data_IF_221853639284
#
_entry.id   IF_221853639284
#
_cell.length_a   1.000
_cell.length_b   1.000
_cell.length_c   1.000
_cell.angle_alpha   90.00
_cell.angle_beta   90.00
_cell.angle_gamma   90.00
#
_symmetry.space_group_name_H-M   'P 1'
#
loop_
_entity.id
_entity.type
_entity.pdbx_description
1 polymer ?
#
# COMPACT_ATOMS: atom_id res chain seq x y z
N UNK A 1 12.50 -58.05 -19.95
CA UNK A 1 11.40 -57.58 -19.64
C UNK A 1 11.75 -57.20 -17.98
N UNK A 2 13.11 -57.37 -17.77
CA UNK A 2 13.22 -56.80 -16.44
C UNK A 2 14.35 -55.26 -17.01
N UNK A 3 14.54 -54.86 -17.99
CA UNK A 3 15.04 -53.36 -17.73
C UNK A 3 14.13 -52.21 -17.72
N UNK A 4 12.88 -52.78 -17.89
CA UNK A 4 11.70 -51.56 -18.04
C UNK A 4 10.78 -51.32 -16.92
N UNK A 5 11.30 -52.12 -15.55
CA UNK A 5 10.62 -51.95 -14.16
C UNK A 5 11.48 -50.82 -13.30
N UNK A 6 13.01 -50.95 -13.85
CA UNK A 6 13.87 -50.11 -12.61
C UNK A 6 13.55 -48.79 -12.97
N UNK A 7 13.14 -48.32 -14.55
CA UNK A 7 13.06 -47.21 -14.60
C UNK A 7 11.72 -46.34 -14.28
N UNK A 8 10.48 -47.60 -14.14
CA UNK A 8 9.10 -46.80 -13.24
C UNK A 8 9.41 -46.45 -11.69
N UNK A 9 10.20 -47.23 -11.07
CA UNK A 9 10.27 -47.28 -9.78
C UNK A 9 10.83 -45.81 -9.63
N UNK A 10 12.29 -45.79 -10.10
CA UNK A 10 12.66 -44.52 -9.81
C UNK A 10 12.30 -43.19 -10.19
N UNK A 11 11.30 -43.36 -11.10
CA UNK A 11 10.12 -41.68 -11.27
C UNK A 11 9.38 -41.72 -10.35
N UNK A 12 8.67 -42.24 -9.62
CA UNK A 12 8.00 -43.05 -8.63
C UNK A 12 8.46 -42.69 -7.33
N UNK A 13 9.86 -42.88 -7.05
CA UNK A 13 10.10 -42.19 -5.78
C UNK A 13 10.99 -41.14 -5.86
N UNK A 14 10.94 -40.27 -7.49
CA UNK A 14 11.57 -39.21 -7.72
C UNK A 14 10.28 -38.16 -7.10
N UNK A 15 8.88 -38.57 -7.36
CA UNK A 15 8.08 -37.30 -7.11
C UNK A 15 7.36 -37.62 -6.07
N UNK A 16 7.68 -38.69 -5.36
CA UNK A 16 7.53 -38.10 -3.74
C UNK A 16 8.60 -37.95 -3.08
N UNK A 17 9.66 -37.95 -3.43
CA UNK A 17 11.01 -37.29 -2.73
C UNK A 17 10.12 -35.56 -3.31
N UNK A 18 9.89 -35.41 -4.49
CA UNK A 18 9.92 -34.30 -4.47
C UNK A 18 8.82 -33.24 -3.64
N UNK A 19 7.41 -34.46 -3.76
CA UNK A 19 6.66 -34.06 -3.15
C UNK A 19 6.98 -33.78 -1.41
N UNK A 20 7.55 -34.39 -1.28
CA UNK A 20 7.83 -34.43 0.56
C UNK A 20 8.98 -33.24 0.66
N UNK A 21 9.54 -32.92 -0.36
CA UNK A 21 10.47 -31.51 -0.36
C UNK A 21 9.68 -30.26 -0.67
N UNK A 22 8.45 -30.50 -1.31
CA UNK A 22 7.46 -29.08 -1.73
C UNK A 22 6.44 -28.85 -0.33
N UNK A 23 6.21 -29.83 0.18
CA UNK A 23 5.37 -29.95 1.41
C UNK A 23 6.51 -29.33 2.57
N UNK A 24 7.78 -29.29 2.79
CA UNK A 24 8.86 -28.81 3.81
C UNK A 24 8.57 -27.01 3.59
N UNK A 25 8.49 -27.14 2.40
CA UNK A 25 8.94 -25.00 2.02
C UNK A 25 7.62 -24.51 2.14
N UNK A 26 6.33 -25.40 2.04
CA UNK A 26 5.09 -24.78 2.25
C UNK A 26 4.49 -24.18 3.36
N UNK A 27 5.44 -24.73 4.80
CA UNK A 27 5.26 -24.37 5.71
C UNK A 27 5.84 -23.48 6.78
N UNK A 28 6.15 -22.42 6.03
CA UNK A 28 6.71 -20.57 6.55
C UNK A 28 5.76 -20.30 6.28
N UNK A 29 5.70 -19.40 7.90
CA UNK A 29 4.39 -18.21 8.25
C UNK A 29 2.90 -18.37 7.78
N UNK A 30 2.43 -19.51 8.53
CA UNK A 30 1.17 -18.04 9.46
C UNK A 30 1.78 -17.05 10.11
N UNK A 31 1.57 -15.66 9.61
CA UNK A 31 2.24 -15.11 10.55
C UNK A 31 0.97 -13.75 10.05
N UNK A 32 0.09 -13.90 11.45
CA UNK A 32 -1.15 -12.78 11.41
C UNK A 32 -0.45 -11.44 10.91
N UNK A 33 -0.77 -10.87 9.66
CA UNK A 33 -0.49 -9.76 9.25
C UNK A 33 -1.79 -8.57 9.47
N UNK A 34 -2.02 -8.67 10.87
CA UNK A 34 -2.76 -7.78 11.19
C UNK A 34 -2.14 -6.12 11.04
N UNK A 35 -2.01 -5.62 9.59
CA UNK A 35 -1.71 -4.43 9.40
C UNK A 35 -2.40 -3.49 9.79
N UNK A 36 -2.68 -3.21 10.62
CA UNK A 36 -3.81 -1.81 11.49
C UNK A 36 -2.73 -1.33 11.95
N UNK A 37 -2.36 -0.80 11.23
CA UNK A 37 -0.88 1.07 11.94
C UNK A 37 -1.87 2.02 12.06
N UNK A 38 -3.01 1.42 12.93
CA UNK A 38 -3.50 3.04 13.99
C UNK A 38 -2.14 2.89 14.87
N UNK A 39 -1.87 4.33 14.82
CA UNK A 39 -1.02 4.53 15.52
C UNK A 39 -1.58 4.68 17.21
N UNK A 40 -0.63 4.89 18.28
CA UNK A 40 -0.87 4.34 19.52
C UNK A 40 -2.15 5.13 20.22
N UNK A 41 -3.42 4.50 20.22
CA UNK A 41 -4.56 5.86 20.80
C UNK A 41 -3.48 6.54 21.74
N UNK A 42 -3.72 8.02 21.59
CA UNK A 42 -3.21 8.34 22.95
C UNK A 42 -3.71 8.33 24.10
N UNK A 43 -3.19 8.25 25.13
CA UNK A 43 -3.87 7.85 26.64
C UNK A 43 -4.92 9.63 26.57
N UNK A 44 -6.22 8.74 26.11
CA UNK A 44 -7.33 9.92 26.47
C UNK A 44 -7.32 10.36 27.81
N UNK A 45 -6.36 11.11 28.55
CA UNK A 45 -6.22 11.10 29.68
C UNK A 45 -7.03 12.57 29.38
N UNK A 46 -8.49 12.63 30.23
CA UNK A 46 -9.80 12.80 30.24
C UNK A 46 -9.24 14.61 31.16
N UNK A 47 -8.52 15.08 30.58
CA UNK A 47 -8.44 17.17 30.30
C UNK A 47 -9.34 17.51 29.10
N UNK A 48 -10.62 17.81 29.62
CA UNK A 48 -10.90 18.58 28.88
C UNK A 48 -10.04 19.51 28.55
N UNK A 49 -9.12 20.06 27.61
CA UNK A 49 -8.76 21.78 26.91
C UNK A 49 -10.73 22.55 27.26
N UNK A 50 -10.97 22.77 28.14
CA UNK A 50 -11.77 23.36 28.10
C UNK A 50 -10.80 24.92 27.80
N UNK A 51 -10.52 25.87 26.44
CA UNK A 51 -9.37 26.53 26.90
C UNK A 51 -9.45 27.41 28.03
N UNK A 52 -8.48 27.48 28.94
CA UNK A 52 -8.58 28.20 30.19
C UNK A 52 -8.77 29.62 29.36
N UNK A 53 -9.36 30.69 30.33
CA UNK A 53 -9.48 31.87 29.82
C UNK A 53 -8.07 32.85 29.32
N UNK A 54 -6.74 32.60 29.61
CA UNK A 54 -5.71 32.84 29.43
C UNK A 54 -5.00 32.23 28.08
N UNK A 55 -5.33 31.42 27.73
CA UNK A 55 -4.40 30.74 26.06
C UNK A 55 -5.86 30.77 25.18
N UNK A 56 -6.02 31.18 24.01
CA UNK A 56 -6.69 30.72 22.67
C UNK A 56 -5.85 29.74 22.01
N UNK A 57 -6.54 28.56 21.21
CA UNK A 57 -6.11 28.17 20.34
C UNK A 57 -5.64 28.65 18.91
N UNK A 58 -5.88 29.63 18.70
CA UNK A 58 -5.26 30.85 17.93
C UNK A 58 -3.80 31.41 18.71
N UNK A 59 -3.69 31.70 19.85
CA UNK A 59 -2.50 31.75 20.50
C UNK A 59 -1.12 30.72 20.13
N UNK A 60 -1.59 29.50 20.82
CA UNK A 60 -0.99 27.69 20.54
C UNK A 60 -0.28 28.42 19.39
N UNK A 61 -1.11 28.26 18.31
CA UNK A 61 -0.51 28.50 17.17
C UNK A 61 0.41 29.67 16.19
N UNK A 62 0.48 30.93 17.63
CA UNK A 62 0.65 32.30 17.25
C UNK A 62 0.40 32.81 15.72
N UNK A 63 -1.18 32.68 15.49
CA UNK A 63 -1.51 33.19 14.57
C UNK A 63 -2.75 33.81 15.05
N UNK A 64 -2.96 35.42 13.95
CA UNK A 64 -4.10 35.87 14.13
C UNK A 64 -5.21 35.15 14.22
N UNK A 65 -6.77 35.51 14.80
CA UNK A 65 -8.10 35.42 14.60
C UNK A 65 -8.35 35.35 13.61
N UNK A 66 -8.44 36.24 12.51
CA UNK A 66 -8.96 36.49 11.42
C UNK A 66 -7.48 35.64 10.29
N UNK A 67 -7.22 34.43 10.84
CA UNK A 67 -5.94 33.80 10.17
C UNK A 67 -7.01 32.80 9.10
N UNK A 68 -6.32 32.78 7.33
CA UNK A 68 -7.17 31.72 6.49
C UNK A 68 -6.74 30.45 6.56
N UNK A 69 -7.18 29.23 6.35
CA UNK A 69 -6.93 28.24 6.35
C UNK A 69 -5.65 27.09 6.00
N UNK A 70 -5.22 28.66 4.92
CA UNK A 70 -4.05 28.19 4.64
C UNK A 70 -2.83 28.64 5.42
N UNK A 71 -2.67 29.98 6.08
CA UNK A 71 -1.77 30.18 7.19
C UNK A 71 -2.01 29.73 8.43
N UNK A 72 -3.18 29.03 8.83
CA UNK A 72 -3.23 27.65 9.97
C UNK A 72 -2.58 27.13 10.05
N UNK A 73 -2.87 26.15 8.41
CA UNK A 73 -2.03 24.78 7.49
C UNK A 73 -0.12 24.90 8.14
N UNK A 74 -0.30 26.62 7.86
CA UNK A 74 1.45 26.91 7.27
C UNK A 74 2.12 27.08 8.56
N UNK A 75 1.54 27.86 10.12
CA UNK A 75 1.43 28.05 11.28
C UNK A 75 1.79 26.91 11.86
N UNK A 76 0.62 25.45 11.56
CA UNK A 76 0.91 24.27 12.30
C UNK A 76 2.40 23.50 11.51
N UNK A 77 2.54 23.16 10.69
CA UNK A 77 3.95 22.91 10.24
C UNK A 77 4.96 23.56 10.74
N UNK A 78 5.18 24.73 11.25
CA UNK A 78 6.23 25.47 11.81
C UNK A 78 6.26 25.27 13.39
N UNK A 79 5.17 24.61 14.28
CA UNK A 79 5.24 24.38 15.25
C UNK A 79 5.39 22.34 15.43
N UNK A 80 5.02 21.79 14.10
CA UNK A 80 5.42 20.63 14.11
C UNK A 80 6.93 20.76 14.16
N UNK A 81 7.33 21.53 12.97
CA UNK A 81 8.89 21.53 12.79
C UNK A 81 9.75 22.12 13.86
N UNK A 82 9.75 22.66 15.19
CA UNK A 82 9.95 23.43 16.36
C UNK A 82 10.05 21.78 17.53
N UNK A 83 9.28 21.38 17.36
CA UNK A 83 8.80 20.30 18.46
C UNK A 83 8.73 18.94 17.92
N UNK A 84 9.52 18.48 16.71
CA UNK A 84 10.06 17.13 15.81
C UNK A 84 10.77 16.57 16.75
N UNK A 85 10.39 14.78 17.36
CA UNK A 85 11.43 14.27 17.78
C UNK A 85 12.52 14.06 17.55
N UNK A 86 13.39 14.08 16.05
CA UNK A 86 14.35 14.23 15.82
C UNK A 86 15.24 16.32 16.10
N UNK A 87 14.62 16.44 16.29
CA UNK A 87 15.50 17.99 17.41
C UNK A 87 15.69 17.91 18.55
N UNK A 88 14.45 17.05 18.92
CA UNK A 88 14.53 17.34 20.80
C UNK A 88 15.30 15.89 21.08
N UNK A 89 15.45 14.77 20.70
CA UNK A 89 15.75 13.48 20.99
C UNK A 89 17.45 13.80 21.51
N UNK A 90 18.06 14.51 21.13
CA UNK A 90 19.45 15.30 21.80
C UNK A 90 19.28 16.23 22.59
N UNK A 91 18.04 16.30 23.66
CA UNK A 91 17.57 17.50 24.92
C UNK A 91 17.33 16.22 25.70
N UNK A 92 17.80 16.73 27.28
CA UNK A 92 17.38 16.15 28.01
C UNK A 92 15.83 15.79 28.22
N UNK A 93 15.40 14.71 29.14
CA UNK A 93 13.80 13.45 29.64
C UNK A 93 13.01 15.00 29.58
N UNK A 94 12.83 16.49 30.40
CA UNK A 94 12.28 17.30 30.47
C UNK A 94 11.78 18.04 29.20
N UNK A 95 12.73 18.35 28.92
CA UNK A 95 12.34 19.24 27.29
C UNK A 95 11.85 18.14 26.32
N UNK A 96 12.03 16.95 26.42
CA UNK A 96 10.93 15.83 25.62
C UNK A 96 9.97 15.79 25.89
N UNK A 97 9.65 15.93 27.33
CA UNK A 97 8.80 15.55 27.68
C UNK A 97 7.23 17.27 27.39
N UNK A 98 8.04 18.40 27.56
CA UNK A 98 7.72 19.76 26.95
C UNK A 98 7.01 19.91 25.50
N UNK A 99 8.51 19.23 25.01
CA UNK A 99 8.49 19.29 23.47
C UNK A 99 6.76 18.44 22.68
N UNK A 100 6.48 17.08 23.56
CA UNK A 100 5.63 16.28 23.23
C UNK A 100 4.30 17.16 23.94
N UNK A 101 3.61 17.63 24.97
CA UNK A 101 3.33 18.46 25.33
C UNK A 101 2.69 19.67 24.60
N UNK A 102 3.50 20.67 24.31
CA UNK A 102 3.07 21.57 23.11
C UNK A 102 3.02 20.80 21.59
N UNK A 103 3.25 19.99 21.17
CA UNK A 103 2.92 19.19 19.93
C UNK A 103 1.52 18.69 20.13
N UNK A 104 1.47 18.04 21.30
CA UNK A 104 -0.04 17.68 21.26
C UNK A 104 -1.08 18.92 21.45
N UNK A 105 -0.54 19.65 22.22
CA UNK A 105 -1.59 21.23 22.21
C UNK A 105 -1.39 22.03 20.34
N UNK A 106 -0.70 21.78 19.84
CA UNK A 106 -0.56 22.29 18.99
C UNK A 106 -0.97 21.71 17.67
N UNK A 107 -1.31 20.62 17.82
CA UNK A 107 -2.00 19.65 17.05
C UNK A 107 -3.67 19.35 17.46
N UNK A 108 -3.97 19.70 18.81
CA UNK A 108 -5.57 19.42 18.77
C UNK A 108 -5.88 21.02 18.90
N UNK A 109 -4.99 22.41 18.74
CA UNK A 109 -5.37 23.57 18.13
C UNK A 109 -5.61 23.62 16.52
N UNK A 110 -4.78 22.91 15.63
CA UNK A 110 -4.96 22.68 14.39
C UNK A 110 -5.98 22.26 13.92
N UNK A 111 -7.01 21.04 14.29
CA UNK A 111 -7.66 19.98 14.21
C UNK A 111 -9.01 21.16 14.48
N UNK A 112 -9.16 21.13 15.63
CA UNK A 112 -10.31 22.33 16.45
C UNK A 112 -10.42 23.25 15.44
N UNK A 113 -9.38 24.36 15.09
CA UNK A 113 -9.82 25.46 13.96
C UNK A 113 -10.00 25.01 12.54
N UNK A 114 -9.45 23.80 12.02
CA UNK A 114 -10.09 23.08 10.69
C UNK A 114 -11.45 22.95 10.44
N UNK A 115 -11.80 22.37 12.16
CA UNK A 115 -13.03 21.57 12.02
C UNK A 115 -14.57 22.76 11.79
N UNK A 116 -15.52 22.43 11.69
CA UNK A 116 -16.69 23.20 11.75
C UNK A 116 -16.82 23.80 13.35
N UNK A 117 -16.24 23.00 14.35
CA UNK A 117 -16.49 24.01 15.43
C UNK A 117 -15.49 25.39 16.24
N UNK A 118 -15.17 25.82 14.96
CA UNK A 118 -14.26 26.90 15.04
C UNK A 118 -15.27 28.01 14.53
N UNK A 119 -16.57 28.05 14.22
CA UNK A 119 -17.42 28.85 13.87
C UNK A 119 -17.95 29.54 15.43
N UNK A 120 -18.48 28.35 16.16
CA UNK A 120 -18.99 27.77 17.47
C UNK A 120 -18.29 28.17 18.90
N UNK A 121 -16.50 28.56 18.67
CA UNK A 121 -15.16 28.52 19.11
C UNK A 121 -15.48 30.19 19.15
N UNK A 122 -15.56 30.72 17.64
CA UNK A 122 -15.47 32.01 17.77
C UNK A 122 -16.49 32.99 18.14
N UNK A 123 -17.85 32.54 17.72
CA UNK A 123 -18.71 33.12 18.57
C UNK A 123 -19.04 33.17 20.20
N UNK A 124 -18.14 31.98 20.91
CA UNK A 124 -18.60 32.07 22.22
C UNK A 124 -17.51 32.77 22.71
N UNK A 125 -16.22 32.70 22.61
CA UNK A 125 -14.96 33.01 23.22
C UNK A 125 -14.74 34.86 22.77
N UNK A 126 -15.69 35.26 22.26
CA UNK A 126 -15.07 36.25 21.70
C UNK A 126 -16.21 37.15 21.60
N UNK A 127 -17.82 37.08 21.45
CA UNK A 127 -18.56 37.66 21.44
C UNK A 127 -18.68 38.05 19.45
N UNK A 128 -18.21 37.35 18.88
CA UNK A 128 -17.70 37.47 17.16
C UNK A 128 -19.14 38.54 16.71
N UNK A 129 -18.04 39.48 16.07
CA UNK A 129 -19.26 40.74 15.75
C UNK A 129 -20.10 39.81 14.81
N UNK A 130 -20.75 40.75 13.72
CA UNK A 130 -21.47 40.03 12.84
C UNK A 130 -21.00 39.83 11.53
N UNK A 131 -19.98 40.20 11.07
CA UNK A 131 -19.26 39.90 10.53
C UNK A 131 -18.21 38.58 10.14
N UNK A 132 -17.67 38.72 11.49
CA UNK A 132 -16.74 37.30 11.81
C UNK A 132 -17.92 36.33 11.64
N UNK A 133 -18.68 36.13 12.25
CA UNK A 133 -20.04 35.37 11.84
C UNK A 133 -20.83 34.92 11.13
N UNK A 134 -20.20 35.98 9.66
CA UNK A 134 -20.96 35.73 8.58
C UNK A 134 -19.93 35.24 7.62
N UNK A 135 -18.63 35.63 7.67
CA UNK A 135 -17.17 34.90 7.29
C UNK A 135 -17.53 33.47 7.20
N UNK A 136 -17.96 32.97 8.67
CA UNK A 136 -17.52 31.71 9.04
C UNK A 136 -18.80 30.68 8.71
N UNK A 137 -20.12 31.43 8.43
CA UNK A 137 -20.91 30.69 7.36
C UNK A 137 -20.87 30.36 6.10
N UNK A 138 -19.87 31.82 5.71
CA UNK A 138 -20.07 31.56 4.43
C UNK A 138 -18.94 30.30 3.71
N UNK A 139 -17.76 29.97 4.81
CA UNK A 139 -16.48 29.34 4.31
C UNK A 139 -17.92 27.85 4.54
N UNK A 140 -18.39 27.44 5.73
CA UNK A 140 -19.35 26.23 5.60
C UNK A 140 -19.86 25.86 4.86
N UNK A 141 -20.60 26.94 4.25
CA UNK A 141 -21.63 26.52 3.09
C UNK A 141 -20.69 25.96 1.51
N UNK A 142 -20.10 27.11 1.76
CA UNK A 142 -18.25 26.72 0.60
C UNK A 142 -17.89 25.34 0.79
N UNK A 143 -17.67 24.85 1.93
CA UNK A 143 -17.46 23.19 2.21
C UNK A 143 -18.57 22.05 2.66
N UNK A 144 -19.57 22.27 2.55
CA UNK A 144 -20.02 21.32 2.40
C UNK A 144 -20.55 21.28 0.62
N UNK A 145 -20.51 22.23 -0.57
CA UNK A 145 -20.81 22.18 -1.34
C UNK A 145 -20.05 21.62 -2.16
N UNK A 146 -18.39 21.99 -1.69
CA UNK A 146 -17.50 21.35 -2.28
C UNK A 146 -17.17 19.99 -2.16
N UNK A 147 -17.83 19.29 -0.82
CA UNK A 147 -18.17 17.87 -0.42
C UNK A 147 -19.13 17.38 -1.04
N UNK A 148 -19.82 18.15 -1.34
CA UNK A 148 -21.19 17.47 -1.93
C UNK A 148 -20.89 17.52 -3.80
N UNK A 149 -20.29 18.39 -4.47
CA UNK A 149 -19.71 18.16 -5.37
C UNK A 149 -18.53 17.01 -5.47
N UNK A 150 -17.49 16.81 -4.61
CA UNK A 150 -16.78 15.66 -4.42
C UNK A 150 -17.82 14.38 -4.44
N UNK A 151 -18.63 14.36 -4.27
CA UNK A 151 -19.38 13.03 -3.77
C UNK A 151 -20.20 12.81 -5.12
N UNK A 152 -20.69 13.79 -5.62
CA UNK A 152 -21.24 13.72 -7.10
C UNK A 152 -20.36 13.40 -8.15
N UNK A 153 -19.10 14.06 -8.57
CA UNK A 153 -18.11 13.39 -9.28
C UNK A 153 -17.73 11.62 -8.47
N UNK A 154 -17.24 11.67 -7.82
CA UNK A 154 -17.23 10.53 -6.82
C UNK A 154 -18.12 9.48 -7.61
N UNK A 155 -19.39 9.70 -7.50
CA UNK A 155 -20.60 8.73 -8.32
C UNK A 155 -20.18 8.69 -9.47
N UNK A 156 -20.22 9.71 -10.11
CA UNK A 156 -20.15 10.19 -11.47
C UNK A 156 -19.03 8.59 -12.48
N UNK A 157 -17.66 9.25 -11.64
CA UNK A 157 -16.69 8.42 -11.59
C UNK A 157 -16.76 6.73 -11.29
N UNK A 158 -17.88 6.43 -10.92
CA UNK A 158 -18.20 5.30 -10.22
C UNK A 158 -19.03 4.53 -11.36
N UNK A 159 -20.66 5.57 -11.50
CA UNK A 159 -20.87 5.15 -12.93
C UNK A 159 -20.27 4.85 -14.39
N UNK A 160 -19.25 5.65 -14.51
CA UNK A 160 -18.39 5.78 -15.67
C UNK A 160 -17.63 4.10 -15.67
N UNK A 161 -17.05 3.73 -14.53
CA UNK A 161 -16.48 2.28 -14.39
C UNK A 161 -17.29 1.43 -14.78
N UNK A 162 -18.65 1.53 -13.97
CA UNK A 162 -19.60 0.59 -14.08
C UNK A 162 -20.29 0.20 -15.86
N UNK A 163 -20.57 1.55 -16.18
CA UNK A 163 -20.81 1.71 -17.86
C UNK A 163 -19.38 0.79 -18.47
N UNK A 164 -18.16 1.30 -18.41
CA UNK A 164 -17.10 0.98 -19.09
C UNK A 164 -17.52 -0.62 -19.09
N UNK A 165 -17.01 -1.45 -17.83
CA UNK A 165 -17.03 -2.57 -17.50
C UNK A 165 -18.59 -3.77 -18.32
N UNK A 166 -19.13 -2.94 -18.01
CA UNK A 166 -20.69 -3.59 -18.98
C UNK A 166 -20.25 -3.65 -20.45
N UNK A 167 -19.34 -2.15 -21.02
CA UNK A 167 -19.35 -2.54 -22.66
C UNK A 167 -18.44 -3.89 -22.96
N UNK A 168 -17.13 -3.43 -21.86
CA UNK A 168 -16.05 -5.07 -21.98
C UNK A 168 -16.79 -6.31 -21.83
N UNK A 169 -17.65 -6.67 -21.02
CA UNK A 169 -18.64 -8.08 -21.07
C UNK A 169 -19.35 -7.85 -22.18
N UNK A 170 -19.70 -6.91 -23.24
CA UNK A 170 -20.78 -7.07 -23.89
C UNK A 170 -19.84 -7.42 -25.29
N UNK A 171 -18.72 -6.62 -24.93
CA UNK A 171 -17.11 -7.19 -26.32
C UNK A 171 -16.81 -8.58 -26.21
N UNK A 172 -17.05 -8.83 -24.79
CA UNK A 172 -15.81 -10.36 -24.66
C UNK A 172 -17.39 -11.31 -25.07
N UNK A 173 -18.54 -10.91 -24.94
CA UNK A 173 -19.82 -11.69 -25.20
C UNK A 173 -19.97 -12.16 -26.85
N UNK A 174 -19.32 -10.99 -27.96
CA UNK A 174 -19.87 -11.22 -29.44
C UNK A 174 -18.17 -11.48 -29.44
N UNK A 175 -17.11 -11.54 -28.80
CA UNK A 175 -16.17 -12.31 -29.32
C UNK A 175 -15.83 -14.33 -29.06
N UNK A 176 -16.69 -14.00 -28.04
CA UNK A 176 -16.47 -15.64 -26.85
C UNK A 176 -18.01 -16.36 -28.41
N UNK A 177 -18.74 -15.46 -28.80
CA UNK A 177 -19.32 -16.12 -29.94
C UNK A 177 -19.28 -16.45 -31.31
N UNK A 178 -18.05 -15.57 -31.30
CA UNK A 178 -17.79 -15.94 -32.79
C UNK A 178 -16.64 -16.73 -33.02
N UNK A 179 -15.99 -17.46 -31.65
CA UNK A 179 -15.06 -18.53 -31.75
C UNK A 179 -15.74 -19.94 -31.29
N UNK A 180 -16.82 -20.26 -31.75
CA UNK A 180 -17.60 -21.37 -31.83
C UNK A 180 -17.79 -21.72 -33.47
N UNK A 181 -16.85 -21.04 -33.90
CA UNK A 181 -16.76 -21.43 -35.86
C UNK A 181 -15.47 -21.66 -36.14
N UNK A 182 -14.39 -21.45 -35.22
CA UNK A 182 -12.91 -22.00 -35.77
C UNK A 182 -12.70 -23.84 -35.89
N UNK A 183 -13.63 -23.47 -37.09
CA UNK A 183 -13.20 -25.00 -37.67
C UNK A 183 -11.90 -25.56 -37.86
N UNK A 184 -11.53 -26.07 -36.88
CA UNK A 184 -10.16 -27.20 -36.66
C UNK A 184 -9.76 -28.01 -38.03
N UNK A 185 -9.64 -27.91 -39.50
CA UNK A 185 -8.92 -28.06 -40.26
C UNK A 185 -8.23 -29.52 -39.37
N UNK A 186 -8.72 -30.68 -39.45
CA UNK A 186 -7.75 -31.96 -39.20
C UNK A 186 -7.02 -31.72 -40.29
N UNK A 187 -5.64 -31.44 -40.23
CA UNK A 187 -4.57 -31.92 -41.19
C UNK A 187 -3.29 -31.01 -40.79
N UNK A 188 -2.70 -31.21 -39.52
CA UNK A 188 -1.36 -31.35 -39.39
C UNK A 188 -1.06 -32.03 -37.91
N UNK A 189 -1.09 -33.43 -37.75
CA UNK A 189 -0.89 -33.89 -36.68
C UNK A 189 0.72 -33.99 -36.29
N UNK A 190 1.41 -33.68 -36.97
CA UNK A 190 3.27 -34.00 -37.19
C UNK A 190 3.64 -32.56 -37.34
N UNK A 191 3.43 -31.36 -37.35
CA UNK A 191 4.20 -30.97 -36.95
C UNK A 191 4.13 -29.79 -35.99
N UNK A 192 3.56 -29.64 -35.41
CA UNK A 192 2.94 -29.15 -34.19
C UNK A 192 3.66 -29.82 -32.97
N UNK A 193 4.00 -30.96 -33.44
CA UNK A 193 4.57 -31.93 -31.48
C UNK A 193 6.07 -31.52 -31.88
N UNK A 194 6.74 -31.13 -32.69
CA UNK A 194 7.87 -30.70 -33.14
C UNK A 194 8.48 -29.51 -32.89
N UNK A 195 7.54 -28.61 -32.47
CA UNK A 195 7.94 -27.16 -32.06
C UNK A 195 7.41 -27.09 -30.79
N UNK A 196 6.11 -27.53 -29.88
CA UNK A 196 6.32 -27.58 -28.76
C UNK A 196 7.24 -28.52 -27.76
N UNK A 197 7.91 -29.37 -28.42
CA UNK A 197 8.76 -29.92 -27.99
C UNK A 197 10.27 -29.45 -27.54
N UNK A 198 10.66 -28.91 -29.08
CA UNK A 198 11.76 -28.12 -29.32
C UNK A 198 11.87 -26.40 -28.47
N UNK A 199 10.39 -25.94 -28.71
CA UNK A 199 10.39 -24.67 -27.50
C UNK A 199 10.48 -25.03 -25.77
N UNK A 200 10.01 -26.03 -25.36
CA UNK A 200 9.89 -26.73 -24.03
C UNK A 200 11.70 -27.02 -24.22
N UNK A 201 12.12 -27.50 -24.47
CA UNK A 201 13.70 -27.89 -24.65
C UNK A 201 14.38 -26.18 -24.86
N UNK A 202 13.94 -25.74 -25.49
CA UNK A 202 14.96 -24.27 -24.98
C UNK A 202 14.63 -23.13 -24.02
N UNK A 203 13.32 -23.57 -23.37
CA UNK A 203 12.90 -22.84 -22.60
C UNK A 203 13.19 -23.52 -21.26
N UNK A 204 13.76 -25.00 -20.95
CA UNK A 204 14.49 -25.68 -19.99
C UNK A 204 15.70 -25.44 -20.34
N UNK A 205 16.53 -24.98 -20.98
CA UNK A 205 17.90 -24.57 -21.41
C UNK A 205 18.12 -23.12 -21.18
N UNK A 206 17.57 -22.04 -21.48
CA UNK A 206 17.71 -20.85 -21.26
C UNK A 206 17.42 -20.70 -19.98
N UNK A 207 16.76 -21.30 -18.89
CA UNK A 207 16.80 -20.79 -17.40
C UNK A 207 18.14 -22.11 -16.64
N UNK A 208 18.82 -22.30 -17.16
CA UNK A 208 19.81 -23.22 -16.16
C UNK A 208 21.58 -23.41 -17.12
N UNK A 209 21.35 -21.93 -17.73
CA UNK A 209 22.80 -21.55 -17.92
C UNK A 209 23.98 -21.93 -17.30
N UNK A 210 23.39 -21.30 -15.99
CA UNK A 210 24.38 -21.21 -14.61
C UNK A 210 24.93 -23.02 -13.59
N UNK A 211 23.85 -23.94 -14.30
CA UNK A 211 24.07 -25.45 -13.84
C UNK A 211 24.77 -26.37 -14.29
N UNK A 212 24.24 -25.93 -15.40
CA UNK A 212 25.30 -27.14 -16.80
C UNK A 212 26.55 -26.61 -17.00
N UNK A 213 27.04 -25.11 -16.75
CA UNK A 213 28.96 -24.90 -16.10
C UNK A 213 29.11 -25.27 -15.02
N UNK A 214 28.55 -25.54 -13.89
CA UNK A 214 28.92 -25.69 -12.21
C UNK A 214 29.30 -27.23 -12.88
N UNK A 215 28.38 -28.18 -13.11
CA UNK A 215 28.69 -29.39 -13.38
C UNK A 215 29.84 -30.09 -14.48
N UNK A 216 29.93 -29.11 -15.68
CA UNK A 216 30.85 -29.52 -16.69
C UNK A 216 32.21 -29.04 -15.94
N UNK A 217 32.53 -28.24 -15.44
CA UNK A 217 33.56 -28.07 -14.74
C UNK A 217 34.50 -29.02 -13.50
N UNK A 218 33.20 -28.95 -13.00
CA UNK A 218 33.28 -30.19 -11.93
C UNK A 218 33.91 -31.90 -12.70
N UNK A 219 33.54 -32.05 -13.52
CA UNK A 219 33.82 -33.25 -14.79
C UNK A 219 34.96 -33.07 -15.15
N UNK A 220 35.50 -31.96 -15.82
CA UNK A 220 36.86 -31.69 -16.58
C UNK A 220 37.73 -31.70 -15.45
N UNK A 221 37.45 -31.17 -13.81
CA UNK A 221 38.76 -31.08 -13.26
C UNK A 221 38.61 -32.30 -12.21
N UNK A 222 37.74 -33.03 -12.39
CA UNK A 222 37.78 -34.51 -11.72
C UNK A 222 38.59 -35.71 -13.07
N UNK A 223 38.25 -35.16 -14.35
CA UNK A 223 38.89 -35.85 -15.81
C UNK A 223 40.17 -36.07 -15.26
N UNK A 224 40.96 -34.37 -15.47
CA UNK A 224 41.87 -33.86 -15.33
C UNK A 224 42.92 -34.58 -13.74
N UNK A 225 42.36 -34.33 -13.08
CA UNK A 225 43.13 -34.91 -11.54
C UNK A 225 43.16 -36.24 -11.74
N UNK A 226 42.31 -37.59 -12.75
CA UNK A 226 42.66 -38.48 -12.71
C UNK A 226 43.53 -38.95 -13.74
N UNK A 227 43.60 -38.01 -14.87
CA UNK A 227 44.75 -38.27 -15.76
C UNK A 227 46.41 -37.73 -14.97
N UNK A 228 46.43 -37.17 -14.21
CA UNK A 228 47.62 -36.26 -13.70
C UNK A 228 47.62 -37.54 -12.18
N UNK A 229 47.22 -38.41 -12.10
CA UNK A 229 47.37 -39.24 -10.24
C UNK A 229 47.79 -40.83 -11.12
N UNK A 230 47.03 -41.18 -12.63
CA UNK A 230 47.31 -42.58 -12.77
C UNK A 230 45.83 -43.52 -12.25
#
# INVERSE_FOLDING_TARGET
>A
MFQYIIKRHGFVAFIIVLTLVLVTIGTVQSGAFTNSSNPPVRPRDSLSIVPTPYLSYYDILNVSMNATDSQLKRAYRKQVAKWHADKVQRLGMDKQMEARANFDRATQAYEFLTSHQRCQYDRVAMGATTFQNFQCRKRLKQRKEKERQAREEEIAIAKAAKAEAARTKRANKKTGKTKIGLQVKRGAGRELVVYAVGSLIHFVFEKHENFFNGVFEFFCHWALLRLLLG
#
